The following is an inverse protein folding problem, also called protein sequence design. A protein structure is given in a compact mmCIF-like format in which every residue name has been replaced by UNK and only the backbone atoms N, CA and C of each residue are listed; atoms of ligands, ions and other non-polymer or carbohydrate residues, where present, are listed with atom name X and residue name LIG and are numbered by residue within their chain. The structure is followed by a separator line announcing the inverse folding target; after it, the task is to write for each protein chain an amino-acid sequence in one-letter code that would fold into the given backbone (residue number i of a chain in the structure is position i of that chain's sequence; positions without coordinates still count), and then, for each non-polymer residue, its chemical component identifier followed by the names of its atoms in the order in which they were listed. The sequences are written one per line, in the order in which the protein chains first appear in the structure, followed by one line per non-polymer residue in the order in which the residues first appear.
data_IF_619448246547
#
_entry.id   IF_619448246547
#
_cell.length_a   1.000
_cell.length_b   1.000
_cell.length_c   1.000
_cell.angle_alpha   90.00
_cell.angle_beta   90.00
_cell.angle_gamma   90.00
#
_symmetry.space_group_name_H-M   'P 1'
#
loop_
_entity.id
_entity.type
_entity.pdbx_description
1 polymer ?
#
# COMPACT_ATOMS: atom_id res chain seq x y z
N UNK A 1 -21.38 -12.89 20.16
CA UNK A 1 -21.24 -11.92 20.22
C UNK A 1 -20.25 -10.55 20.36
N UNK A 2 -19.54 -10.76 20.92
CA UNK A 2 -19.09 -9.81 20.53
C UNK A 2 -17.88 -10.33 19.54
N UNK A 3 -17.43 -11.18 19.56
CA UNK A 3 -16.46 -11.85 18.56
C UNK A 3 -17.49 -10.85 17.05
N UNK A 4 -18.02 -11.39 17.06
CA UNK A 4 -19.10 -11.19 16.08
C UNK A 4 -19.12 -9.83 15.51
N UNK A 5 -19.02 -8.60 16.97
CA UNK A 5 -18.94 -7.60 16.22
C UNK A 5 -17.21 -6.85 16.13
N UNK A 6 -16.44 -8.03 16.37
CA UNK A 6 -15.64 -7.44 16.07
C UNK A 6 -15.08 -7.77 14.47
N UNK A 7 -15.78 -8.97 14.51
CA UNK A 7 -15.17 -9.11 13.12
C UNK A 7 -15.97 -8.28 12.03
N UNK A 8 -17.62 -8.05 12.01
CA UNK A 8 -17.95 -6.82 11.67
C UNK A 8 -16.81 -5.40 11.86
N UNK A 9 -16.29 -5.07 12.52
CA UNK A 9 -15.83 -3.84 12.67
C UNK A 9 -14.31 -4.58 11.05
N UNK A 10 -14.00 -5.23 11.27
CA UNK A 10 -12.98 -5.88 10.82
C UNK A 10 -13.13 -5.65 9.34
N UNK A 11 -14.50 -5.97 8.81
CA UNK A 11 -15.09 -6.05 7.95
C UNK A 11 -15.23 -4.49 7.30
N UNK A 12 -15.79 -3.74 7.74
CA UNK A 12 -15.75 -2.56 7.52
C UNK A 12 -14.36 -1.56 7.89
N UNK A 13 -13.36 -1.71 8.36
CA UNK A 13 -12.52 -1.07 8.58
C UNK A 13 -11.41 -1.67 7.63
N UNK A 14 -10.71 -1.36 6.62
CA UNK A 14 -9.80 -1.38 5.93
C UNK A 14 -8.75 -2.41 6.82
N UNK A 15 -8.36 -3.53 6.44
CA UNK A 15 -7.42 -4.37 7.00
C UNK A 15 -6.03 -3.45 7.06
N UNK A 16 -4.91 -3.49 8.07
CA UNK A 16 -4.34 -2.83 8.12
C UNK A 16 -3.07 -3.84 7.00
N UNK A 17 -2.22 -3.15 6.78
CA UNK A 17 -0.78 -3.24 6.16
C UNK A 17 0.16 -3.19 6.82
N UNK A 18 0.70 -4.25 7.39
CA UNK A 18 2.38 -4.10 7.89
C UNK A 18 2.89 -5.25 7.56
N UNK A 19 4.30 -4.96 7.56
CA UNK A 19 5.54 -5.31 7.04
C UNK A 19 6.98 -5.07 8.09
N UNK A 20 7.24 -6.43 8.43
CA UNK A 20 8.72 -6.33 9.44
C UNK A 20 9.59 -5.36 8.67
N UNK A 21 10.02 -4.25 9.46
CA UNK A 21 11.25 -3.90 8.88
C UNK A 21 11.95 -3.39 10.12
N UNK A 22 13.18 -3.94 9.85
CA UNK A 22 14.50 -3.61 11.29
C UNK A 22 13.50 -4.17 12.39
N UNK A 23 13.15 -5.37 12.06
CA UNK A 23 13.07 -6.08 13.18
C UNK A 23 11.79 -5.85 14.00
N UNK A 24 10.95 -4.89 13.35
CA UNK A 24 10.06 -3.89 13.79
C UNK A 24 8.52 -4.73 12.78
N UNK A 25 7.57 -4.26 13.57
CA UNK A 25 6.28 -4.74 12.50
C UNK A 25 5.52 -3.15 12.88
N UNK A 26 5.78 -2.73 11.28
CA UNK A 26 5.03 -1.09 11.05
C UNK A 26 4.14 -1.09 10.08
N UNK A 27 3.91 0.10 9.96
CA UNK A 27 2.20 0.01 9.20
C UNK A 27 2.80 1.06 8.35
N UNK A 28 1.96 0.10 6.89
CA UNK A 28 1.67 1.01 5.78
C UNK A 28 0.53 1.03 5.69
N UNK A 29 0.18 2.87 5.34
CA UNK A 29 -0.77 3.55 5.40
C UNK A 29 -0.65 4.67 4.38
N UNK A 30 -1.99 4.47 3.40
CA UNK A 30 -1.98 5.90 2.55
C UNK A 30 -2.57 6.72 2.60
N UNK A 31 -2.19 7.64 3.63
CA UNK A 31 -3.48 8.49 4.08
C UNK A 31 -3.27 10.14 3.46
N UNK A 32 -3.82 11.13 3.84
CA UNK A 32 -4.10 12.11 2.72
C UNK A 32 -3.05 12.78 2.47
N UNK A 33 -1.35 12.41 3.42
CA UNK A 33 -0.45 13.22 2.97
C UNK A 33 0.58 11.94 2.00
N UNK A 34 0.47 11.14 1.96
CA UNK A 34 1.12 9.86 1.23
C UNK A 34 0.08 10.72 0.02
N UNK A 35 -0.89 10.67 -0.47
CA UNK A 35 -1.62 10.32 -1.39
C UNK A 35 -1.11 11.48 -1.94
N UNK A 36 -0.52 13.25 -0.92
CA UNK A 36 -0.79 14.06 -1.95
C UNK A 36 0.77 14.00 -2.44
N UNK A 37 1.99 13.63 -1.81
CA UNK A 37 2.80 12.87 -2.40
C UNK A 37 3.10 12.27 -3.97
N UNK A 38 1.79 11.17 -3.75
CA UNK A 38 2.15 10.76 -4.95
C UNK A 38 1.21 11.21 -6.20
N UNK A 39 0.42 12.33 -5.51
CA UNK A 39 -0.28 13.22 -6.73
C UNK A 39 1.21 14.12 -7.27
N UNK A 40 1.87 14.81 -6.60
CA UNK A 40 2.88 15.45 -6.72
C UNK A 40 4.00 14.51 -7.85
N UNK A 41 4.40 13.22 -7.55
CA UNK A 41 5.02 12.75 -8.37
C UNK A 41 4.32 11.66 -9.83
N UNK A 42 3.12 11.55 -9.25
CA UNK A 42 2.58 10.78 -10.55
C UNK A 42 1.29 11.19 -11.30
N UNK A 43 0.70 12.30 -10.92
CA UNK A 43 -0.36 13.31 -11.39
C UNK A 43 -1.69 12.81 -10.88
N UNK A 44 -1.52 12.03 -9.39
CA UNK A 44 -3.11 11.55 -8.61
C UNK A 44 -3.19 9.86 -9.12
N UNK A 45 -4.37 9.96 -8.58
CA UNK A 45 -5.51 8.83 -8.35
C UNK A 45 -5.80 8.30 -10.23
N UNK A 46 -5.65 8.96 -10.45
CA UNK A 46 -6.06 8.61 -12.27
C UNK A 46 -5.18 7.94 -12.79
N UNK A 47 -3.71 8.39 -11.82
CA UNK A 47 -2.57 7.79 -12.95
C UNK A 47 -1.81 6.75 -12.09
N UNK A 48 -2.62 5.88 -11.45
CA UNK A 48 -2.10 4.98 -10.57
C UNK A 48 -1.61 3.44 -11.28
N UNK A 49 -2.23 3.53 -12.75
CA UNK A 49 -1.63 2.56 -13.79
C UNK A 49 -0.73 2.60 -14.35
N UNK A 50 0.33 3.97 -14.70
CA UNK A 50 1.58 4.74 -14.80
C UNK A 50 2.38 3.72 -13.55
N UNK A 51 1.70 4.37 -12.24
CA UNK A 51 2.51 3.45 -11.10
C UNK A 51 2.74 2.69 -11.04
N UNK A 52 1.46 1.71 -11.04
CA UNK A 52 2.21 -0.10 -11.08
C UNK A 52 2.83 -0.39 -12.23
N UNK A 53 2.86 0.46 -13.74
CA UNK A 53 3.95 -0.10 -14.81
C UNK A 53 4.92 0.15 -14.03
N UNK A 54 5.64 1.29 -13.29
CA UNK A 54 6.95 1.40 -13.39
C UNK A 54 7.19 0.38 -12.10
N UNK A 55 5.99 -0.26 -10.92
CA UNK A 55 6.82 -1.20 -10.35
C UNK A 55 6.84 -2.65 -10.74
N UNK A 56 6.22 -2.71 -12.07
CA UNK A 56 7.19 -4.00 -12.83
C UNK A 56 7.91 -3.66 -13.59
N UNK A 57 8.15 -2.49 -14.08
CA UNK A 57 9.48 -2.54 -15.17
C UNK A 57 10.77 -2.62 -13.66
N UNK A 58 10.27 -1.56 -12.88
CA UNK A 58 11.92 -1.30 -12.40
C UNK A 58 11.16 -1.45 -10.52
N UNK A 59 11.16 -2.56 -9.97
CA UNK A 59 10.45 -2.70 -9.16
C UNK A 59 11.63 -2.43 -7.50
N UNK A 60 12.99 -2.77 -7.59
CA UNK A 60 13.73 -2.92 -6.95
C UNK A 60 13.95 -0.65 -6.65
N UNK A 61 13.86 0.02 -7.41
CA UNK A 61 13.95 1.36 -7.45
C UNK A 61 12.72 1.90 -6.65
N UNK A 62 11.50 1.34 -7.74
CA UNK A 62 10.06 2.18 -6.78
C UNK A 62 9.12 1.62 -5.62
N UNK A 63 9.60 0.55 -5.43
CA UNK A 63 8.83 0.04 -4.19
C UNK A 63 9.40 0.33 -3.28
N UNK A 64 10.59 0.43 -2.97
CA UNK A 64 11.05 0.96 -1.67
C UNK A 64 10.72 2.49 -1.30
N UNK A 65 10.91 2.94 -2.72
CA UNK A 65 10.18 4.96 -2.15
C UNK A 65 8.53 4.70 -2.49
N UNK A 66 7.90 3.67 -2.64
CA UNK A 66 6.59 4.04 -2.37
C UNK A 66 6.10 3.82 -0.81
N UNK A 67 6.48 2.08 -0.60
CA UNK A 67 7.13 1.88 0.68
C UNK A 67 7.26 3.06 2.04
N UNK A 68 7.93 3.73 1.43
CA UNK A 68 8.71 5.26 2.52
C UNK A 68 7.68 5.69 2.48
N UNK A 69 6.86 6.07 1.53
CA UNK A 69 5.93 7.55 0.99
C UNK A 69 4.78 7.16 2.45
N UNK A 70 4.10 5.39 2.35
CA UNK A 70 3.18 5.43 3.14
C UNK A 70 3.70 4.63 4.83
N UNK A 71 4.65 4.74 4.96
CA UNK A 71 5.60 4.24 6.25
C UNK A 71 4.78 4.97 7.45
N UNK A 72 4.11 4.66 7.58
CA UNK A 72 3.86 4.88 9.57
C UNK A 72 4.64 5.65 10.44
N UNK A 73 5.53 4.60 10.88
CA UNK A 73 6.85 4.33 11.76
C UNK A 73 7.75 4.76 10.52
N UNK A 74 8.82 5.93 11.04
CA UNK A 74 9.59 6.02 9.88
C UNK A 74 11.20 5.63 10.42
N UNK A 75 11.12 5.83 12.13
CA UNK A 75 12.24 5.92 12.96
C UNK A 75 13.36 5.11 12.53
N UNK A 76 14.39 5.60 12.29
CA UNK A 76 15.26 4.58 11.74
C UNK A 76 15.10 3.98 10.36
N UNK A 77 14.61 4.58 9.89
CA UNK A 77 14.34 4.00 8.22
C UNK A 77 14.49 4.74 7.22
N UNK A 78 15.26 4.64 6.15
CA UNK A 78 15.13 5.39 5.12
C UNK A 78 14.76 4.60 3.79
N UNK A 79 14.65 5.53 2.65
CA UNK A 79 14.41 4.68 1.25
C UNK A 79 15.47 3.34 0.94
N UNK A 80 16.65 4.16 1.19
CA UNK A 80 17.55 2.94 0.78
C UNK A 80 17.74 1.92 1.80
N UNK A 81 17.42 1.95 3.51
CA UNK A 81 17.51 0.65 3.80
C UNK A 81 16.04 -0.02 4.23
N UNK A 82 14.98 0.98 4.12
CA UNK A 82 13.83 0.08 4.08
C UNK A 82 13.59 -1.36 4.00
N UNK A 83 14.02 -1.98 3.19
CA UNK A 83 13.74 -3.57 2.57
C UNK A 83 15.58 -4.23 2.62
N UNK A 84 16.32 -3.58 3.52
CA UNK A 84 17.68 -4.16 3.46
C UNK A 84 17.34 -5.87 4.10
N UNK A 85 16.61 -6.04 4.93
CA UNK A 85 16.36 -7.52 5.10
C UNK A 85 15.75 -8.50 4.66
N UNK A 86 15.12 -7.92 3.25
CA UNK A 86 15.02 -8.69 1.92
C UNK A 86 15.31 -8.56 0.92
N UNK A 87 14.95 -9.98 0.85
CA UNK A 87 15.95 -10.41 -0.91
C UNK A 87 14.46 -10.68 -2.31
N UNK A 88 15.23 -10.95 -2.76
CA UNK A 88 14.54 -11.20 -4.57
C UNK A 88 13.69 -11.91 -4.11
N UNK A 89 13.49 -13.06 -3.16
CA UNK A 89 12.36 -13.78 -3.10
C UNK A 89 10.90 -13.14 -2.46
N UNK A 90 11.40 -12.00 -1.89
CA UNK A 90 10.15 -11.64 -1.30
C UNK A 90 9.39 -10.62 -2.03
N UNK A 91 9.65 -10.09 -2.97
CA UNK A 91 9.30 -9.03 -3.76
C UNK A 91 7.82 -9.36 -4.25
N UNK A 92 7.55 -10.44 -4.34
CA UNK A 92 6.00 -11.02 -4.45
C UNK A 92 4.94 -10.26 -3.47
N UNK A 93 5.68 -10.83 -2.48
CA UNK A 93 4.71 -10.79 -0.70
C UNK A 93 5.35 -8.98 -0.44
N UNK A 94 5.96 -8.37 -0.47
CA UNK A 94 6.09 -6.92 -0.52
C UNK A 94 5.26 -6.31 -1.53
N UNK A 95 5.46 -6.68 -2.58
CA UNK A 95 4.45 -5.73 -3.74
C UNK A 95 2.87 -5.83 -3.27
N UNK A 96 2.95 -7.04 -2.68
CA UNK A 96 1.40 -7.68 -2.59
C UNK A 96 0.92 -6.39 -1.20
N UNK A 97 1.77 -6.26 -0.75
CA UNK A 97 1.31 -5.92 0.76
C UNK A 97 0.82 -4.24 0.78
N UNK A 98 1.89 -3.88 -0.60
CA UNK A 98 2.01 -2.27 -1.13
C UNK A 98 0.34 -2.25 -1.40
N UNK A 99 0.20 -2.78 -2.55
CA UNK A 99 -0.84 -2.66 -2.82
C UNK A 99 -2.15 -2.66 -2.42
N UNK A 100 -1.89 -3.39 -1.04
CA UNK A 100 -3.28 -3.83 -0.31
C UNK A 100 -3.50 -2.29 0.74
N UNK A 101 -2.47 -1.85 1.05
CA UNK A 101 -2.38 -0.58 1.41
C UNK A 101 -2.53 0.44 0.63
N UNK A 102 -2.13 0.51 -0.68
CA UNK A 102 -2.46 1.50 -1.81
C UNK A 102 -4.02 1.68 -1.93
N UNK A 103 -4.79 0.30 -2.60
CA UNK A 103 -5.97 -0.18 -2.82
C UNK A 103 -6.61 0.16 -1.87
N UNK A 104 -6.21 -0.42 -0.41
CA UNK A 104 -7.53 -0.36 0.86
C UNK A 104 -7.68 1.33 0.87
N UNK A 105 -6.88 2.35 0.80
CA UNK A 105 -7.33 3.50 0.68
C UNK A 105 -7.56 4.14 -0.10
N UNK A 106 -8.25 3.53 -1.12
CA UNK A 106 -9.01 3.92 -2.47
C UNK A 106 -10.10 4.14 -1.78
N UNK A 107 -11.29 5.34 -2.22
CA UNK A 107 -12.56 5.69 -2.34
C UNK A 107 -13.22 4.35 -2.33
N UNK A 108 -13.98 3.49 -1.69
CA UNK A 108 -14.72 2.61 -1.91
C UNK A 108 -15.81 2.45 -2.69
N UNK A 109 -16.55 3.47 -2.69
CA UNK A 109 -17.36 3.04 -3.51
C UNK A 109 -17.23 3.15 -5.03
N UNK A 110 -16.02 3.06 -4.91
CA UNK A 110 -15.71 2.56 -6.06
C UNK A 110 -16.12 2.02 -6.81
N UNK A 111 -16.78 1.51 -6.49
CA UNK A 111 -17.07 0.64 -6.71
C UNK A 111 -16.83 -0.02 -6.98
N UNK A 112 -16.43 0.03 -7.25
CA UNK A 112 -16.26 -1.14 -7.21
C UNK A 112 -16.85 -1.68 -8.03
N UNK A 113 -17.33 -1.57 -7.45
CA UNK A 113 -18.74 -1.81 -7.56
C UNK A 113 -19.36 -2.12 -8.87
N UNK A 114 -19.31 -1.51 -9.44
CA UNK A 114 -20.05 -1.85 -9.82
C UNK A 114 -19.85 -1.85 -11.44
N UNK A 115 -18.58 -1.20 -11.27
CA UNK A 115 -17.68 -1.48 -12.15
C UNK A 115 -17.89 -2.11 -12.32
N UNK A 116 -17.75 -3.27 -12.30
CA UNK A 116 -17.72 -4.09 -12.14
C UNK A 116 -18.61 -4.64 -13.43
N UNK A 117 -19.21 -4.58 -13.12
CA UNK A 117 -19.36 -5.01 -13.71
C UNK A 117 -19.53 -4.78 -14.95
N UNK A 118 -19.58 -4.00 -15.02
CA UNK A 118 -19.32 -4.03 -15.88
C UNK A 118 -18.70 -4.27 -16.62
N UNK A 119 -17.90 -4.12 -16.31
CA UNK A 119 -17.44 -4.38 -16.98
C UNK A 119 -17.83 -5.17 -17.43
N UNK A 120 -18.29 -5.25 -17.18
CA UNK A 120 -19.18 -6.07 -18.11
C UNK A 120 -18.72 -5.72 -18.26
#
# INVERSE_FOLDING_TARGET
MEENKTTELDKISPKKATLMIHGKEREIFFGFTAWRQLEREYGGIKNITKMDKQIEETPFEVIPHLLFIGLVDKEGVTEENILDEYGLQDVAMITEVFQRALYGSLPEDNGEKKSKEMEA
#
